data_IF_028535161809
#
_entry.id   IF_028535161809
#
_cell.length_a   1.000
_cell.length_b   1.000
_cell.length_c   1.000
_cell.angle_alpha   90.00
_cell.angle_beta   90.00
_cell.angle_gamma   90.00
#
_symmetry.space_group_name_H-M   'P 1'
#
loop_
_entity.id
_entity.type
_entity.pdbx_description
1 polymer ?
2 branched ?
3 branched ?
4 non-polymer ?
5 non-polymer ?
6 non-polymer ?
7 non-polymer ?
8 water ?
#
# COMPACT_ATOMS: atom_id res chain seq x y z
N UNK A 26 -5.88 26.42 7.01
CA UNK A 26 -6.88 25.74 6.16
C UNK A 26 -7.46 24.47 6.84
N UNK A 27 -8.77 24.36 6.82
CA UNK A 27 -9.47 23.27 7.51
C UNK A 27 -9.31 21.93 6.83
N UNK A 28 -9.36 20.86 7.63
CA UNK A 28 -9.54 19.52 7.12
C UNK A 28 -11.00 19.31 6.75
N UNK A 29 -11.23 18.47 5.76
CA UNK A 29 -12.56 18.24 5.21
C UNK A 29 -12.65 16.80 4.68
N UNK A 30 -12.59 15.86 5.60
CA UNK A 30 -12.54 14.45 5.26
C UNK A 30 -13.91 13.81 5.32
N UNK A 31 -14.26 13.02 4.31
CA UNK A 31 -15.53 12.31 4.34
C UNK A 31 -15.54 11.23 5.39
N UNK A 32 -16.65 11.05 6.09
CA UNK A 32 -16.79 9.98 7.05
C UNK A 32 -17.07 8.63 6.40
N UNK A 33 -17.36 8.63 5.09
CA UNK A 33 -17.53 7.38 4.35
C UNK A 33 -16.49 7.27 3.24
N UNK A 34 -16.13 6.04 2.90
CA UNK A 34 -15.14 5.84 1.84
C UNK A 34 -15.78 6.07 0.47
N UNK A 35 -14.97 6.01 -0.57
CA UNK A 35 -15.49 6.31 -1.91
C UNK A 35 -16.35 5.20 -2.49
N UNK A 36 -16.19 3.99 -2.01
CA UNK A 36 -16.92 2.84 -2.54
C UNK A 36 -18.37 2.99 -2.13
N UNK A 37 -19.33 2.93 -3.09
CA UNK A 37 -20.74 2.91 -2.66
C UNK A 37 -21.05 1.58 -1.91
N UNK A 38 -21.86 1.63 -0.89
CA UNK A 38 -22.18 0.48 -0.10
C UNK A 38 -20.94 -0.32 0.30
N UNK A 39 -20.04 0.30 1.07
CA UNK A 39 -18.87 -0.42 1.51
C UNK A 39 -19.27 -1.59 2.39
N UNK A 40 -18.43 -2.62 2.41
CA UNK A 40 -18.68 -3.74 3.29
C UNK A 40 -18.63 -3.26 4.75
N UNK A 41 -19.15 -4.07 5.66
CA UNK A 41 -19.12 -3.74 7.07
C UNK A 41 -17.67 -3.55 7.51
N UNK A 42 -16.80 -4.46 7.09
CA UNK A 42 -15.40 -4.36 7.41
C UNK A 42 -14.72 -3.11 6.89
N UNK A 43 -15.02 -2.76 5.64
CA UNK A 43 -14.43 -1.55 5.06
C UNK A 43 -14.91 -0.31 5.77
N UNK A 44 -16.19 -0.24 6.13
CA UNK A 44 -16.63 0.94 6.83
C UNK A 44 -15.99 0.98 8.22
N UNK A 45 -15.81 -0.16 8.88
CA UNK A 45 -15.14 -0.15 10.20
C UNK A 45 -13.68 0.30 10.06
N UNK A 46 -12.97 -0.22 9.07
CA UNK A 46 -11.56 0.13 8.85
C UNK A 46 -11.48 1.63 8.53
N UNK A 47 -12.29 2.12 7.60
CA UNK A 47 -12.25 3.53 7.24
C UNK A 47 -12.56 4.42 8.43
N UNK A 48 -13.60 4.09 9.18
CA UNK A 48 -13.95 4.87 10.35
C UNK A 48 -12.82 4.85 11.39
N UNK A 49 -12.13 3.71 11.54
CA UNK A 49 -11.00 3.64 12.45
C UNK A 49 -9.90 4.62 12.01
N UNK A 50 -9.62 4.66 10.70
CA UNK A 50 -8.64 5.62 10.18
C UNK A 50 -9.10 7.07 10.38
N UNK A 51 -10.34 7.36 10.07
CA UNK A 51 -10.85 8.73 10.27
C UNK A 51 -10.79 9.15 11.73
N UNK A 52 -11.23 8.30 12.63
CA UNK A 52 -11.33 8.68 14.04
C UNK A 52 -9.97 8.81 14.72
N UNK A 53 -8.97 8.08 14.24
CA UNK A 53 -7.62 8.15 14.79
C UNK A 53 -6.70 9.13 14.10
N UNK A 54 -7.06 9.56 12.91
CA UNK A 54 -6.23 10.49 12.15
C UNK A 54 -6.07 11.80 12.95
N UNK A 55 -4.82 12.23 13.10
CA UNK A 55 -4.43 13.45 13.82
C UNK A 55 -4.29 13.26 15.30
N UNK A 56 -4.70 12.12 15.82
CA UNK A 56 -4.59 11.82 17.26
C UNK A 56 -3.63 10.72 17.61
N UNK A 57 -3.47 9.78 16.69
CA UNK A 57 -2.56 8.65 16.87
C UNK A 57 -1.98 8.28 15.53
N UNK A 58 -0.92 7.48 15.58
CA UNK A 58 -0.17 7.06 14.40
C UNK A 58 -0.15 5.55 14.42
N UNK A 59 -0.65 4.93 13.35
CA UNK A 59 -0.75 3.46 13.27
C UNK A 59 0.59 2.86 12.79
N UNK A 60 1.13 1.95 13.59
CA UNK A 60 2.38 1.27 13.24
C UNK A 60 2.13 0.20 12.17
N UNK A 61 3.12 0.04 11.29
CA UNK A 61 3.05 -0.92 10.20
C UNK A 61 4.39 -1.53 9.90
N UNK A 62 4.35 -2.63 9.12
CA UNK A 62 5.58 -3.20 8.58
C UNK A 62 5.27 -3.97 7.32
N UNK A 63 6.11 -3.84 6.31
CA UNK A 63 6.02 -4.63 5.10
C UNK A 63 6.65 -5.99 5.30
N UNK A 64 6.09 -6.98 4.59
CA UNK A 64 6.69 -8.31 4.52
C UNK A 64 7.08 -8.67 3.08
N UNK A 65 7.88 -9.71 2.93
CA UNK A 65 8.40 -10.16 1.63
C UNK A 65 7.70 -11.44 1.20
N UNK A 66 6.91 -11.35 0.15
CA UNK A 66 6.23 -12.51 -0.40
C UNK A 66 7.19 -13.32 -1.25
N UNK A 67 6.84 -14.57 -1.49
CA UNK A 67 7.65 -15.48 -2.31
C UNK A 67 7.59 -16.88 -1.74
N UNK A 68 8.68 -17.62 -1.94
CA UNK A 68 8.64 -19.06 -1.61
C UNK A 68 9.06 -19.41 -0.21
N UNK A 69 9.17 -18.42 0.68
CA UNK A 69 9.67 -18.63 2.06
C UNK A 69 8.48 -18.50 3.05
N UNK A 70 7.86 -19.63 3.40
CA UNK A 70 6.72 -19.61 4.29
C UNK A 70 7.04 -19.04 5.66
N UNK A 71 8.21 -19.44 6.19
CA UNK A 71 8.65 -19.07 7.52
C UNK A 71 8.73 -17.58 7.67
N UNK A 72 9.20 -16.96 6.60
CA UNK A 72 9.57 -15.55 6.60
C UNK A 72 8.37 -14.61 6.36
N UNK A 73 7.18 -15.15 6.07
CA UNK A 73 6.01 -14.33 5.77
C UNK A 73 5.57 -13.35 6.85
N UNK A 74 5.90 -13.64 8.12
CA UNK A 74 5.57 -12.74 9.22
C UNK A 74 6.85 -12.31 9.98
N UNK A 75 8.01 -12.35 9.35
CA UNK A 75 9.23 -12.14 10.11
C UNK A 75 9.31 -10.73 10.69
N UNK A 76 8.87 -9.72 9.95
CA UNK A 76 9.00 -8.34 10.47
C UNK A 76 8.03 -8.12 11.66
N UNK A 77 6.74 -8.48 11.53
CA UNK A 77 5.90 -8.34 12.72
C UNK A 77 6.32 -9.21 13.90
N UNK A 78 6.80 -10.42 13.64
CA UNK A 78 7.26 -11.31 14.69
C UNK A 78 8.49 -10.71 15.40
N UNK A 79 9.42 -10.17 14.63
CA UNK A 79 10.59 -9.53 15.22
C UNK A 79 10.17 -8.39 16.12
N UNK A 80 9.19 -7.60 15.67
CA UNK A 80 8.72 -6.49 16.46
C UNK A 80 8.07 -6.94 17.75
N UNK A 81 7.31 -8.02 17.70
CA UNK A 81 6.72 -8.57 18.92
C UNK A 81 7.77 -8.95 19.95
N UNK A 82 8.78 -9.69 19.51
CA UNK A 82 9.78 -10.22 20.42
C UNK A 82 10.72 -9.16 20.96
N UNK A 83 11.04 -8.18 20.12
CA UNK A 83 12.08 -7.19 20.45
C UNK A 83 11.54 -5.86 20.95
N UNK A 84 10.38 -5.46 20.46
CA UNK A 84 9.78 -4.20 20.88
C UNK A 84 8.53 -4.37 21.70
N UNK A 85 8.08 -5.61 21.89
CA UNK A 85 6.97 -5.89 22.79
C UNK A 85 5.59 -5.89 22.17
N UNK A 86 5.47 -5.53 20.88
CA UNK A 86 4.15 -5.43 20.23
C UNK A 86 4.31 -5.65 18.74
N UNK A 87 3.32 -6.28 18.13
CA UNK A 87 3.19 -6.36 16.68
C UNK A 87 2.67 -5.02 16.14
N UNK A 88 3.07 -4.67 14.91
CA UNK A 88 2.47 -3.53 14.25
C UNK A 88 1.00 -3.74 14.02
N UNK A 89 0.23 -2.69 13.97
CA UNK A 89 -1.21 -2.80 13.71
C UNK A 89 -1.50 -3.14 12.25
N UNK A 90 -0.60 -2.73 11.37
CA UNK A 90 -0.73 -2.88 9.90
C UNK A 90 0.39 -3.78 9.37
N UNK A 91 0.05 -4.67 8.46
CA UNK A 91 1.01 -5.51 7.77
C UNK A 91 0.90 -5.28 6.28
N UNK A 92 2.02 -5.20 5.62
CA UNK A 92 2.05 -5.02 4.17
C UNK A 92 2.31 -6.31 3.40
N UNK A 93 1.56 -6.51 2.32
CA UNK A 93 1.65 -7.68 1.43
C UNK A 93 1.56 -7.19 -0.01
N UNK A 94 2.11 -7.97 -0.93
CA UNK A 94 2.26 -7.60 -2.34
C UNK A 94 1.88 -8.75 -3.25
N UNK A 95 1.02 -8.49 -4.23
CA UNK A 95 0.63 -9.50 -5.24
C UNK A 95 1.66 -9.69 -6.38
N UNK A 97 3.94 -11.70 -7.27
CA UNK A 97 4.12 -13.02 -7.90
C UNK A 97 2.83 -13.69 -8.33
N UNK A 98 1.68 -13.04 -8.12
CA UNK A 98 0.39 -13.64 -8.44
C UNK A 98 0.13 -13.78 -9.95
N UNK A 99 0.80 -12.93 -10.72
CA UNK A 99 0.78 -12.98 -12.18
C UNK A 99 2.19 -12.73 -12.68
N UNK A 100 2.44 -13.18 -13.91
CA UNK A 100 3.65 -12.80 -14.60
C UNK A 100 4.39 -13.95 -15.23
N UNK A 101 5.15 -13.60 -16.26
CA UNK A 101 6.01 -14.55 -16.95
C UNK A 101 6.89 -15.31 -15.97
N UNK A 102 6.83 -16.63 -16.02
CA UNK A 102 7.70 -17.44 -15.22
C UNK A 102 7.35 -17.53 -13.75
N UNK A 103 6.19 -17.02 -13.34
CA UNK A 103 5.84 -17.01 -11.93
C UNK A 103 4.89 -18.12 -11.52
N UNK A 104 4.72 -19.11 -12.40
CA UNK A 104 3.86 -20.28 -12.10
C UNK A 104 4.28 -21.02 -10.86
N UNK A 105 5.57 -21.03 -10.55
CA UNK A 105 6.07 -21.67 -9.34
C UNK A 105 5.33 -21.12 -8.07
N UNK A 106 4.85 -19.89 -8.17
CA UNK A 106 4.11 -19.25 -7.10
C UNK A 106 2.62 -19.38 -7.31
N UNK A 107 2.10 -18.85 -8.42
CA UNK A 107 0.66 -18.69 -8.54
C UNK A 107 -0.08 -19.99 -8.85
N UNK A 108 0.65 -21.04 -9.24
CA UNK A 108 0.12 -22.40 -9.40
C UNK A 108 0.58 -23.41 -8.35
N UNK A 109 1.14 -22.93 -7.26
CA UNK A 109 1.52 -23.84 -6.20
C UNK A 109 0.53 -23.63 -5.06
N UNK A 110 -0.02 -24.71 -4.52
CA UNK A 110 -0.94 -24.58 -3.38
C UNK A 110 -0.29 -23.90 -2.13
N UNK A 111 1.02 -24.01 -1.98
CA UNK A 111 1.74 -23.39 -0.85
C UNK A 111 1.77 -21.88 -0.93
N UNK A 112 1.59 -21.30 -2.14
CA UNK A 112 1.87 -19.89 -2.40
C UNK A 112 0.74 -19.13 -3.09
N UNK A 113 -0.13 -19.82 -3.82
CA UNK A 113 -1.20 -19.19 -4.60
C UNK A 113 -2.21 -18.46 -3.71
N UNK A 114 -2.26 -18.80 -2.43
CA UNK A 114 -3.13 -18.10 -1.48
C UNK A 114 -2.30 -17.43 -0.36
N UNK A 115 -1.01 -17.25 -0.56
CA UNK A 115 -0.18 -16.61 0.42
C UNK A 115 -0.65 -15.20 0.79
N UNK A 116 -1.00 -14.38 -0.21
CA UNK A 116 -1.43 -13.02 0.10
C UNK A 116 -2.80 -13.02 0.79
N UNK A 117 -3.77 -13.75 0.25
CA UNK A 117 -5.09 -13.86 0.88
C UNK A 117 -4.98 -14.38 2.31
N UNK A 118 -4.20 -15.42 2.51
CA UNK A 118 -4.09 -16.00 3.86
C UNK A 118 -3.39 -15.09 4.82
N UNK A 119 -2.39 -14.36 4.35
CA UNK A 119 -1.69 -13.40 5.21
C UNK A 119 -2.60 -12.30 5.61
N UNK A 120 -3.38 -11.78 4.67
CA UNK A 120 -4.34 -10.72 4.95
C UNK A 120 -5.43 -11.19 5.90
N UNK A 121 -5.97 -12.36 5.62
CA UNK A 121 -7.01 -12.97 6.48
C UNK A 121 -6.50 -13.12 7.90
N UNK A 122 -5.31 -13.67 8.03
CA UNK A 122 -4.74 -13.92 9.33
C UNK A 122 -4.58 -12.64 10.12
N UNK A 123 -4.05 -11.58 9.52
CA UNK A 123 -3.83 -10.35 10.27
C UNK A 123 -5.15 -9.67 10.59
N UNK A 124 -6.08 -9.66 9.66
CA UNK A 124 -7.42 -9.11 9.92
C UNK A 124 -8.09 -9.85 11.08
N UNK A 125 -7.97 -11.16 11.11
CA UNK A 125 -8.63 -11.93 12.16
C UNK A 125 -8.07 -11.60 13.52
N UNK A 126 -6.83 -11.16 13.60
CA UNK A 126 -6.20 -10.71 14.83
C UNK A 126 -6.52 -9.28 15.20
N UNK A 127 -7.28 -8.58 14.34
CA UNK A 127 -7.63 -7.18 14.53
C UNK A 127 -6.76 -6.18 13.81
N UNK A 128 -5.84 -6.68 12.99
CA UNK A 128 -4.92 -5.80 12.29
C UNK A 128 -5.43 -5.35 10.94
N UNK A 129 -4.60 -4.55 10.27
CA UNK A 129 -4.94 -3.91 9.00
C UNK A 129 -4.05 -4.47 7.89
N UNK A 130 -4.61 -5.25 6.95
CA UNK A 130 -3.79 -5.63 5.80
C UNK A 130 -3.68 -4.47 4.82
N UNK A 131 -2.46 -4.17 4.38
CA UNK A 131 -2.19 -3.11 3.40
C UNK A 131 -1.57 -3.82 2.18
N UNK A 132 -2.33 -3.90 1.09
CA UNK A 132 -1.93 -4.63 -0.10
C UNK A 132 -1.49 -3.69 -1.21
N UNK A 133 -0.43 -4.07 -1.91
CA UNK A 133 0.04 -3.40 -3.11
C UNK A 133 0.35 -4.45 -4.14
N UNK A 134 0.83 -4.02 -5.30
CA UNK A 134 1.05 -4.94 -6.39
C UNK A 134 2.11 -4.40 -7.34
N UNK A 135 3.33 -4.94 -7.24
CA UNK A 135 4.34 -4.69 -8.28
C UNK A 135 3.97 -5.56 -9.48
N UNK A 136 3.25 -4.92 -10.40
CA UNK A 136 2.50 -5.60 -11.46
C UNK A 136 3.42 -5.92 -12.64
N UNK A 137 3.77 -7.17 -12.77
CA UNK A 137 4.70 -7.60 -13.84
C UNK A 137 4.07 -7.47 -15.22
N UNK A 138 4.92 -7.01 -16.15
CA UNK A 138 4.61 -6.92 -17.60
C UNK A 138 3.41 -7.75 -18.02
N UNK A 139 2.27 -7.10 -18.22
CA UNK A 139 1.06 -7.86 -18.54
C UNK A 139 1.14 -8.64 -19.85
N UNK A 140 2.01 -8.21 -20.74
CA UNK A 140 2.19 -8.97 -22.01
C UNK A 140 2.80 -10.33 -21.82
N UNK A 141 3.52 -10.51 -20.72
CA UNK A 141 4.28 -11.68 -20.38
C UNK A 141 5.53 -11.83 -21.30
N UNK A 142 5.92 -10.78 -22.00
CA UNK A 142 7.16 -10.83 -22.82
C UNK A 142 8.39 -10.87 -21.92
N UNK A 143 8.29 -10.17 -20.78
CA UNK A 143 9.29 -10.13 -19.71
C UNK A 143 8.56 -10.38 -18.40
N UNK A 144 9.32 -10.57 -17.34
CA UNK A 144 8.76 -10.65 -15.99
C UNK A 144 8.88 -9.33 -15.22
N UNK A 145 9.18 -8.23 -15.92
CA UNK A 145 9.57 -6.97 -15.25
C UNK A 145 8.39 -6.04 -15.02
N UNK A 146 8.43 -5.34 -13.88
CA UNK A 146 7.58 -4.17 -13.63
C UNK A 146 8.32 -2.86 -13.81
N UNK A 147 9.65 -2.89 -13.74
CA UNK A 147 10.43 -1.68 -13.96
C UNK A 147 10.34 -1.17 -15.39
N UNK A 148 10.41 0.15 -15.52
CA UNK A 148 10.28 0.82 -16.81
C UNK A 148 11.65 1.09 -17.45
N UNK A 149 11.62 1.54 -18.72
CA UNK A 149 12.91 1.82 -19.40
C UNK A 149 13.72 2.99 -18.84
N UNK A 150 13.14 3.82 -17.97
CA UNK A 150 13.87 4.91 -17.31
C UNK A 150 14.32 4.55 -15.90
N UNK A 151 14.08 3.32 -15.46
CA UNK A 151 14.38 2.94 -14.07
C UNK A 151 15.85 2.64 -13.81
N UNK A 152 16.60 2.34 -14.85
CA UNK A 152 17.99 1.85 -14.69
C UNK A 152 18.08 0.36 -14.45
N UNK A 153 16.95 -0.34 -14.37
CA UNK A 153 16.89 -1.77 -14.09
C UNK A 153 16.38 -2.52 -15.31
N UNK A 154 16.46 -3.85 -15.29
CA UNK A 154 15.91 -4.67 -16.34
C UNK A 154 14.44 -4.31 -16.51
N UNK A 155 14.03 -3.96 -17.73
CA UNK A 155 12.76 -3.29 -17.96
C UNK A 155 11.77 -4.04 -18.81
N UNK A 156 10.52 -3.60 -18.72
CA UNK A 156 9.52 -3.96 -19.66
C UNK A 156 9.26 -2.81 -20.61
N UNK A 157 8.89 -3.17 -21.83
CA UNK A 157 8.45 -2.22 -22.85
C UNK A 157 6.94 -1.98 -22.84
N UNK A 158 6.22 -2.64 -21.95
CA UNK A 158 4.78 -2.56 -21.92
C UNK A 158 4.31 -1.11 -21.86
N UNK A 159 3.41 -0.75 -22.76
CA UNK A 159 3.00 0.62 -23.02
C UNK A 159 1.63 0.93 -22.38
N UNK A 160 1.66 1.72 -21.31
CA UNK A 160 0.43 2.05 -20.58
C UNK A 160 -0.59 2.82 -21.43
N UNK A 161 -0.11 3.65 -22.36
CA UNK A 161 -1.00 4.40 -23.24
C UNK A 161 -1.82 3.46 -24.12
N UNK A 162 -1.22 2.35 -24.52
CA UNK A 162 -1.95 1.33 -25.26
C UNK A 162 -2.85 0.49 -24.37
N UNK A 163 -2.42 0.25 -23.13
CA UNK A 163 -3.18 -0.58 -22.21
C UNK A 163 -4.52 0.03 -21.87
N UNK A 164 -4.62 1.36 -21.89
CA UNK A 164 -5.88 2.04 -21.54
C UNK A 164 -6.85 2.19 -22.72
N UNK A 165 -6.44 1.78 -23.92
CA UNK A 165 -7.29 1.85 -25.11
C UNK A 165 -8.01 0.54 -25.31
N UNK A 166 -9.34 0.58 -25.39
CA UNK A 166 -10.12 -0.62 -25.60
C UNK A 166 -9.66 -1.35 -26.86
N UNK A 167 -9.59 -2.67 -26.78
CA UNK A 167 -9.34 -3.50 -27.95
C UNK A 167 -7.90 -3.73 -28.37
N UNK A 168 -6.95 -3.13 -27.67
CA UNK A 168 -5.54 -3.41 -27.95
C UNK A 168 -5.13 -4.68 -27.23
N UNK A 169 -4.05 -5.30 -27.70
CA UNK A 169 -3.44 -6.42 -27.00
C UNK A 169 -3.10 -6.07 -25.56
N UNK A 170 -2.60 -4.86 -25.35
CA UNK A 170 -2.22 -4.43 -23.99
C UNK A 170 -3.46 -4.35 -23.09
N UNK A 171 -4.55 -3.84 -23.63
CA UNK A 171 -5.79 -3.76 -22.87
C UNK A 171 -6.31 -5.13 -22.48
N UNK A 172 -6.31 -6.07 -23.41
CA UNK A 172 -6.71 -7.43 -23.11
C UNK A 172 -5.85 -8.02 -21.98
N UNK A 173 -4.55 -7.77 -22.06
CA UNK A 173 -3.57 -8.29 -21.07
C UNK A 173 -3.84 -7.71 -19.69
N UNK A 174 -4.01 -6.39 -19.57
CA UNK A 174 -4.28 -5.89 -18.22
C UNK A 174 -5.58 -6.41 -17.65
N UNK A 175 -6.61 -6.59 -18.47
CA UNK A 175 -7.87 -7.08 -17.97
C UNK A 175 -7.79 -8.54 -17.52
N UNK A 176 -6.96 -9.34 -18.18
CA UNK A 176 -6.70 -10.70 -17.72
C UNK A 176 -6.05 -10.68 -16.35
N UNK A 177 -5.03 -9.87 -16.18
CA UNK A 177 -4.35 -9.81 -14.89
C UNK A 177 -5.27 -9.25 -13.78
N UNK A 178 -6.03 -8.21 -14.11
CA UNK A 178 -6.97 -7.63 -13.14
C UNK A 178 -7.99 -8.68 -12.67
N UNK A 179 -8.43 -9.58 -13.56
CA UNK A 179 -9.35 -10.63 -13.12
C UNK A 179 -8.73 -11.55 -12.09
N UNK A 180 -7.45 -11.87 -12.25
CA UNK A 180 -6.76 -12.74 -11.31
C UNK A 180 -6.67 -12.08 -9.93
N UNK A 181 -6.29 -10.82 -9.89
CA UNK A 181 -6.18 -10.13 -8.62
C UNK A 181 -7.56 -9.94 -8.00
N UNK A 182 -8.55 -9.61 -8.81
CA UNK A 182 -9.92 -9.47 -8.30
C UNK A 182 -10.40 -10.76 -7.69
N UNK A 183 -10.03 -11.91 -8.25
CA UNK A 183 -10.41 -13.18 -7.64
C UNK A 183 -9.87 -13.28 -6.21
N UNK A 184 -8.65 -12.81 -5.99
CA UNK A 184 -8.06 -12.87 -4.67
C UNK A 184 -8.75 -11.91 -3.72
N UNK A 185 -9.00 -10.71 -4.20
CA UNK A 185 -9.67 -9.72 -3.38
C UNK A 185 -11.14 -10.14 -3.06
N UNK A 186 -11.77 -10.86 -3.98
CA UNK A 186 -13.12 -11.41 -3.79
C UNK A 186 -13.10 -12.47 -2.70
N UNK A 187 -12.08 -13.32 -2.67
CA UNK A 187 -11.89 -14.28 -1.57
C UNK A 187 -11.87 -13.53 -0.24
N UNK A 188 -11.11 -12.43 -0.16
CA UNK A 188 -11.10 -11.59 1.03
C UNK A 188 -12.46 -11.00 1.34
N UNK A 189 -13.13 -10.46 0.32
CA UNK A 189 -14.46 -9.90 0.49
C UNK A 189 -15.42 -10.93 1.12
N UNK A 190 -15.39 -12.13 0.59
CA UNK A 190 -16.34 -13.15 1.02
C UNK A 190 -16.01 -13.65 2.42
N UNK A 191 -14.78 -13.47 2.87
CA UNK A 191 -14.36 -13.78 4.23
C UNK A 191 -14.58 -12.62 5.20
N UNK A 192 -15.13 -11.50 4.73
CA UNK A 192 -15.36 -10.35 5.61
C UNK A 192 -14.15 -9.47 5.83
N UNK A 193 -13.08 -9.66 5.07
CA UNK A 193 -11.82 -8.93 5.25
C UNK A 193 -11.80 -7.67 4.38
N UNK A 194 -11.47 -6.55 4.99
CA UNK A 194 -11.23 -5.30 4.26
C UNK A 194 -9.74 -5.02 4.27
N UNK A 195 -9.29 -4.30 3.25
CA UNK A 195 -7.87 -3.98 3.13
C UNK A 195 -7.66 -2.56 2.67
N UNK A 196 -6.50 -2.02 3.00
CA UNK A 196 -5.96 -0.88 2.26
C UNK A 196 -5.42 -1.42 0.94
N UNK A 197 -5.83 -0.81 -0.16
CA UNK A 197 -5.45 -1.24 -1.49
C UNK A 197 -4.75 -0.07 -2.13
N UNK A 198 -3.48 -0.27 -2.47
CA UNK A 198 -2.60 0.80 -2.96
C UNK A 198 -2.01 0.38 -4.31
N UNK A 199 -2.83 0.46 -5.36
CA UNK A 199 -2.39 0.03 -6.68
C UNK A 199 -1.58 1.11 -7.38
N UNK A 200 -0.85 0.73 -8.44
CA UNK A 200 -0.31 1.72 -9.37
C UNK A 200 0.51 2.77 -8.62
N UNK A 201 1.33 2.30 -7.68
CA UNK A 201 1.99 3.15 -6.71
C UNK A 201 3.28 3.71 -7.26
N UNK A 202 3.72 4.79 -6.65
CA UNK A 202 4.89 5.55 -7.11
C UNK A 202 4.84 5.87 -8.60
N UNK A 203 3.66 6.16 -9.12
CA UNK A 203 3.55 6.40 -10.54
C UNK A 203 4.39 7.57 -11.00
N UNK A 204 4.41 8.64 -10.23
CA UNK A 204 5.10 9.86 -10.62
C UNK A 204 6.60 9.70 -10.80
N UNK A 205 7.22 8.68 -10.22
CA UNK A 205 8.65 8.48 -10.42
C UNK A 205 8.99 7.97 -11.81
N UNK A 206 7.99 7.38 -12.48
CA UNK A 206 8.08 6.87 -13.85
C UNK A 206 8.96 5.65 -13.98
N UNK A 207 9.37 5.07 -12.86
CA UNK A 207 10.25 3.92 -12.85
C UNK A 207 9.52 2.58 -12.93
N UNK A 208 8.18 2.63 -12.89
CA UNK A 208 7.35 1.45 -13.13
C UNK A 208 6.53 1.70 -14.40
N UNK A 209 6.14 0.63 -15.10
CA UNK A 209 5.55 0.83 -16.41
C UNK A 209 4.25 1.64 -16.33
N UNK A 210 3.52 1.54 -15.22
CA UNK A 210 2.20 2.21 -15.09
C UNK A 210 2.28 3.71 -14.98
N UNK A 211 3.43 4.24 -14.56
CA UNK A 211 3.65 5.68 -14.54
C UNK A 211 4.56 6.19 -15.65
N UNK A 212 5.15 5.26 -16.40
CA UNK A 212 6.20 5.61 -17.36
C UNK A 212 5.70 6.52 -18.49
N UNK A 213 4.42 6.42 -18.83
CA UNK A 213 3.88 7.28 -19.88
C UNK A 213 3.28 8.57 -19.36
N UNK A 214 3.37 8.82 -18.07
CA UNK A 214 2.85 10.04 -17.48
C UNK A 214 1.46 9.94 -16.91
N UNK A 215 0.96 11.11 -16.53
CA UNK A 215 -0.29 11.25 -15.77
C UNK A 215 -1.52 10.74 -16.51
N UNK A 216 -1.57 10.97 -17.81
CA UNK A 216 -2.77 10.65 -18.54
C UNK A 216 -3.07 9.14 -18.49
N UNK A 217 -2.09 8.31 -18.86
CA UNK A 217 -2.32 6.89 -18.82
C UNK A 217 -2.55 6.41 -17.39
N UNK A 218 -1.84 7.00 -16.42
CA UNK A 218 -2.00 6.59 -15.03
C UNK A 218 -3.44 6.76 -14.57
N UNK A 219 -3.99 7.93 -14.82
CA UNK A 219 -5.39 8.17 -14.42
C UNK A 219 -6.36 7.27 -15.15
N UNK A 220 -6.12 7.01 -16.44
CA UNK A 220 -7.00 6.12 -17.18
C UNK A 220 -6.89 4.69 -16.69
N UNK A 221 -5.68 4.26 -16.30
CA UNK A 221 -5.51 2.94 -15.69
C UNK A 221 -6.22 2.83 -14.34
N UNK A 222 -6.11 3.88 -13.53
CA UNK A 222 -6.77 3.89 -12.24
C UNK A 222 -8.27 3.71 -12.43
N UNK A 223 -8.86 4.47 -13.36
CA UNK A 223 -10.29 4.36 -13.63
C UNK A 223 -10.67 2.96 -14.12
N UNK A 224 -9.88 2.39 -15.03
CA UNK A 224 -10.17 1.04 -15.51
C UNK A 224 -10.18 0.06 -14.33
N UNK A 225 -9.17 0.14 -13.47
CA UNK A 225 -9.12 -0.76 -12.32
C UNK A 225 -10.21 -0.50 -11.31
N UNK A 226 -10.45 0.78 -11.00
CA UNK A 226 -11.48 1.13 -10.02
C UNK A 226 -12.85 0.67 -10.47
N UNK A 227 -13.20 0.96 -11.71
CA UNK A 227 -14.48 0.51 -12.24
C UNK A 227 -14.59 -1.01 -12.29
N UNK A 228 -13.55 -1.68 -12.76
CA UNK A 228 -13.58 -3.14 -12.83
C UNK A 228 -13.74 -3.78 -11.44
N UNK A 229 -12.95 -3.30 -10.49
CA UNK A 229 -13.03 -3.86 -9.14
C UNK A 229 -14.32 -3.51 -8.43
N UNK A 230 -14.64 -2.23 -8.38
CA UNK A 230 -15.77 -1.76 -7.57
C UNK A 230 -17.10 -2.07 -8.25
N UNK A 231 -17.22 -1.80 -9.55
CA UNK A 231 -18.53 -1.90 -10.21
C UNK A 231 -18.71 -3.29 -10.79
N UNK A 232 -17.80 -3.76 -11.62
CA UNK A 232 -17.99 -5.03 -12.31
C UNK A 232 -17.84 -6.23 -11.39
N UNK A 233 -16.85 -6.16 -10.50
CA UNK A 233 -16.60 -7.28 -9.59
C UNK A 233 -17.20 -7.11 -8.19
N UNK A 234 -17.84 -5.98 -7.94
CA UNK A 234 -18.51 -5.74 -6.67
C UNK A 234 -17.59 -5.90 -5.47
N UNK A 235 -16.36 -5.42 -5.63
CA UNK A 235 -15.38 -5.47 -4.53
C UNK A 235 -15.56 -4.23 -3.70
N UNK A 236 -16.35 -4.36 -2.65
CA UNK A 236 -16.73 -3.25 -1.79
C UNK A 236 -15.96 -3.20 -0.50
N UNK A 237 -14.87 -3.96 -0.46
CA UNK A 237 -14.07 -4.17 0.75
C UNK A 237 -12.70 -3.45 0.72
N UNK A 238 -12.52 -2.49 -0.20
CA UNK A 238 -11.22 -1.86 -0.42
C UNK A 238 -11.23 -0.42 0.00
N UNK A 239 -10.16 0.01 0.67
CA UNK A 239 -9.90 1.40 0.97
C UNK A 239 -8.72 1.85 0.08
N UNK A 240 -8.99 2.77 -0.85
CA UNK A 240 -8.09 3.06 -1.97
C UNK A 240 -7.05 4.07 -1.59
N UNK A 241 -5.77 3.69 -1.73
CA UNK A 241 -4.64 4.56 -1.36
C UNK A 241 -3.93 5.01 -2.62
N UNK A 242 -3.92 6.31 -2.88
CA UNK A 242 -3.15 6.91 -3.98
C UNK A 242 -1.82 7.39 -3.46
N UNK A 243 -0.74 6.87 -4.07
CA UNK A 243 0.61 7.26 -3.69
C UNK A 243 1.04 8.53 -4.43
N UNK A 244 1.30 9.58 -3.68
CA UNK A 244 1.44 10.93 -4.22
C UNK A 244 2.91 11.33 -4.40
N UNK A 245 3.85 10.42 -4.23
CA UNK A 245 5.26 10.75 -4.30
C UNK A 245 6.00 9.88 -3.33
N UNK A 246 7.30 10.06 -3.18
CA UNK A 246 8.12 10.98 -3.98
C UNK A 246 8.36 10.41 -5.38
N UNK A 247 8.49 11.28 -6.40
CA UNK A 247 8.46 12.76 -6.33
C UNK A 247 7.05 13.35 -6.31
N UNK A 248 6.86 14.38 -5.51
CA UNK A 248 5.58 15.05 -5.36
C UNK A 248 5.32 16.17 -6.36
N UNK A 249 6.36 16.67 -7.04
CA UNK A 249 6.15 17.82 -7.93
C UNK A 249 5.14 17.51 -9.02
N UNK A 250 4.15 18.37 -9.17
CA UNK A 250 3.14 18.23 -10.19
C UNK A 250 2.15 17.08 -9.98
N UNK A 251 2.11 16.54 -8.76
CA UNK A 251 1.24 15.39 -8.51
C UNK A 251 -0.27 15.66 -8.70
N UNK A 252 -0.69 16.94 -8.58
CA UNK A 252 -2.08 17.27 -8.79
C UNK A 252 -2.56 16.75 -10.14
N UNK A 253 -1.69 16.78 -11.16
CA UNK A 253 -2.11 16.34 -12.49
C UNK A 253 -2.21 14.80 -12.63
N UNK A 254 -1.64 14.08 -11.67
CA UNK A 254 -1.69 12.62 -11.62
C UNK A 254 -2.84 12.09 -10.78
N UNK A 255 -3.52 12.97 -10.05
CA UNK A 255 -4.54 12.54 -9.08
C UNK A 255 -5.78 12.01 -9.75
N UNK A 256 -6.20 10.78 -9.41
CA UNK A 256 -7.41 10.21 -10.04
C UNK A 256 -8.72 10.92 -9.70
N UNK A 257 -8.73 11.65 -8.58
CA UNK A 257 -9.88 12.41 -8.14
C UNK A 257 -10.41 11.90 -6.82
N UNK A 258 -11.13 12.78 -6.12
CA UNK A 258 -11.65 12.53 -4.80
C UNK A 258 -12.64 11.37 -4.75
N UNK A 259 -13.30 11.05 -5.87
CA UNK A 259 -14.26 9.96 -5.93
C UNK A 259 -13.64 8.60 -6.18
N UNK A 260 -12.30 8.52 -6.31
CA UNK A 260 -11.65 7.21 -6.49
C UNK A 260 -10.43 7.00 -5.60
N UNK A 261 -10.31 7.81 -4.54
CA UNK A 261 -9.20 7.74 -3.59
C UNK A 261 -9.74 7.99 -2.19
N UNK A 262 -9.33 7.14 -1.23
CA UNK A 262 -9.64 7.33 0.17
C UNK A 262 -8.50 7.88 1.00
N UNK A 263 -7.28 7.58 0.64
CA UNK A 263 -6.09 7.95 1.45
C UNK A 263 -4.98 8.39 0.50
N UNK A 264 -4.28 9.44 0.88
CA UNK A 264 -3.05 9.87 0.21
C UNK A 264 -1.86 9.27 0.94
N UNK A 265 -1.05 8.50 0.23
CA UNK A 265 0.14 7.90 0.81
C UNK A 265 1.40 8.48 0.20
N UNK A 266 2.38 8.74 1.05
CA UNK A 266 3.71 9.09 0.61
C UNK A 266 4.68 7.94 0.81
N UNK A 267 5.54 7.74 -0.18
CA UNK A 267 6.66 6.81 -0.12
C UNK A 267 7.90 7.66 -0.07
N UNK A 268 8.43 7.83 1.13
CA UNK A 268 9.58 8.73 1.37
C UNK A 268 10.70 7.88 1.97
N UNK A 269 11.82 7.83 1.27
CA UNK A 269 13.03 7.15 1.75
C UNK A 269 14.07 8.20 2.10
N UNK A 270 14.12 8.53 3.38
CA UNK A 270 15.08 9.49 3.91
C UNK A 270 16.47 8.88 3.93
N UNK A 271 17.46 9.71 4.29
CA UNK A 271 18.79 9.18 4.56
C UNK A 271 18.65 8.04 5.58
N UNK A 272 19.44 6.98 5.42
CA UNK A 272 19.43 5.86 6.33
C UNK A 272 19.72 6.35 7.75
N UNK A 273 18.78 6.09 8.65
CA UNK A 273 18.91 6.48 10.05
C UNK A 273 18.25 7.79 10.43
N UNK A 274 17.73 8.50 9.45
CA UNK A 274 17.12 9.82 9.65
C UNK A 274 15.62 9.70 9.99
N UNK A 275 15.28 9.93 11.25
CA UNK A 275 13.88 9.82 11.73
C UNK A 275 13.14 11.16 11.74
N UNK A 276 13.57 12.09 10.90
CA UNK A 276 12.85 13.35 10.72
C UNK A 276 11.38 13.06 10.46
N UNK A 277 10.50 13.96 10.90
CA UNK A 277 9.08 13.69 10.81
C UNK A 277 8.51 13.86 9.40
N UNK A 278 9.29 14.45 8.50
CA UNK A 278 8.86 14.77 7.15
C UNK A 278 7.63 15.70 7.15
N UNK A 279 7.62 16.64 8.09
CA UNK A 279 6.55 17.60 8.25
C UNK A 279 6.17 18.29 6.96
N UNK A 280 7.14 18.71 6.19
CA UNK A 280 6.83 19.47 4.98
C UNK A 280 6.08 18.65 3.95
N UNK A 281 6.45 17.38 3.78
CA UNK A 281 5.67 16.53 2.89
C UNK A 281 4.25 16.31 3.40
N UNK A 282 4.10 16.14 4.72
CA UNK A 282 2.77 16.03 5.32
C UNK A 282 1.92 17.26 4.96
N UNK A 283 2.49 18.44 5.18
CA UNK A 283 1.78 19.70 4.93
C UNK A 283 1.46 19.85 3.46
N UNK A 284 2.35 19.43 2.60
CA UNK A 284 2.08 19.50 1.17
C UNK A 284 0.91 18.61 0.77
N UNK A 285 0.82 17.40 1.33
CA UNK A 285 -0.31 16.55 1.02
C UNK A 285 -1.63 17.14 1.54
N UNK A 286 -1.59 17.78 2.71
CA UNK A 286 -2.77 18.48 3.18
C UNK A 286 -3.18 19.58 2.21
N UNK A 287 -2.23 20.39 1.77
CA UNK A 287 -2.53 21.52 0.87
C UNK A 287 -2.94 21.10 -0.54
N UNK A 288 -2.14 20.24 -1.16
CA UNK A 288 -2.42 19.82 -2.53
C UNK A 288 -3.79 19.19 -2.66
N UNK A 289 -4.17 18.35 -1.68
CA UNK A 289 -5.43 17.63 -1.77
C UNK A 289 -6.54 18.29 -0.96
N UNK A 290 -6.29 19.55 -0.60
CA UNK A 290 -7.32 20.44 -0.05
C UNK A 290 -7.92 19.89 1.22
N UNK A 291 -7.11 19.17 2.00
CA UNK A 291 -7.55 18.63 3.26
C UNK A 291 -8.66 17.60 3.15
N UNK A 292 -8.89 17.05 1.96
CA UNK A 292 -10.03 16.16 1.74
C UNK A 292 -9.75 14.69 2.06
N UNK A 293 -8.48 14.33 2.21
CA UNK A 293 -8.12 12.93 2.40
C UNK A 293 -7.12 12.75 3.54
N UNK A 294 -7.29 11.67 4.27
CA UNK A 294 -6.31 11.18 5.23
C UNK A 294 -4.96 11.05 4.53
N UNK A 295 -3.90 11.40 5.25
CA UNK A 295 -2.53 11.40 4.72
C UNK A 295 -1.69 10.39 5.54
N UNK A 296 -0.99 9.51 4.85
CA UNK A 296 -0.21 8.40 5.46
C UNK A 296 1.17 8.29 4.84
N UNK A 297 2.06 7.63 5.60
CA UNK A 297 3.40 7.31 5.09
C UNK A 297 3.33 5.86 4.62
N UNK A 298 2.91 5.67 3.38
CA UNK A 298 2.66 4.34 2.86
C UNK A 298 3.92 3.48 2.65
N UNK A 299 5.07 4.09 2.51
CA UNK A 299 6.38 3.41 2.57
C UNK A 299 7.41 4.35 3.17
N UNK A 300 8.35 3.78 3.91
CA UNK A 300 9.50 4.53 4.35
C UNK A 300 10.67 3.60 4.56
N UNK A 301 11.84 4.21 4.80
CA UNK A 301 12.94 3.47 5.35
C UNK A 301 12.95 3.71 6.83
N UNK A 302 13.82 4.61 7.32
CA UNK A 302 13.67 5.09 8.67
C UNK A 302 12.30 5.70 8.90
N UNK A 303 11.68 5.29 9.99
CA UNK A 303 10.27 5.67 10.31
C UNK A 303 10.30 7.10 10.84
N UNK A 304 9.32 7.92 10.42
CA UNK A 304 9.27 9.29 10.96
C UNK A 304 8.94 9.25 12.46
N UNK A 305 9.60 10.08 13.25
CA UNK A 305 9.32 10.06 14.67
C UNK A 305 7.86 10.39 14.89
N UNK A 306 7.18 9.64 15.75
CA UNK A 306 5.78 9.94 16.03
C UNK A 306 5.63 11.35 16.60
N UNK A 307 4.76 12.14 16.00
CA UNK A 307 4.66 13.58 16.31
C UNK A 307 3.31 14.03 15.82
N UNK A 308 2.48 14.60 16.69
CA UNK A 308 1.16 15.03 16.27
C UNK A 308 1.17 16.31 15.42
N UNK A 309 2.32 16.96 15.28
CA UNK A 309 2.47 18.03 14.29
C UNK A 309 2.59 17.50 12.87
N UNK A 310 3.00 16.25 12.71
CA UNK A 310 3.09 15.57 11.39
C UNK A 310 2.49 14.16 11.54
N UNK A 311 1.19 14.10 11.75
CA UNK A 311 0.55 12.87 12.26
C UNK A 311 0.18 11.92 11.12
N UNK A 312 1.18 11.29 10.51
CA UNK A 312 0.92 10.31 9.47
C UNK A 312 -0.12 9.32 9.97
N UNK A 313 -1.13 9.02 9.18
CA UNK A 313 -2.18 8.09 9.61
C UNK A 313 -1.58 6.76 10.05
N UNK A 314 -0.69 6.28 9.20
CA UNK A 314 0.12 5.08 9.42
C UNK A 314 1.47 5.25 8.80
N UNK A 315 2.40 4.45 9.27
CA UNK A 315 3.70 4.29 8.62
C UNK A 315 3.95 2.83 8.29
N UNK A 316 4.80 2.59 7.29
CA UNK A 316 5.17 1.25 6.89
C UNK A 316 6.59 1.20 6.33
N UNK A 317 7.57 0.87 7.17
CA UNK A 317 8.87 0.60 6.59
C UNK A 317 8.84 -0.56 5.66
N UNK A 318 9.76 -0.54 4.69
CA UNK A 318 9.93 -1.66 3.77
C UNK A 318 10.49 -2.89 4.53
N UNK A 319 10.53 -4.01 3.82
CA UNK A 319 10.86 -5.29 4.46
C UNK A 319 12.36 -5.47 4.68
N UNK A 320 12.72 -6.58 5.30
CA UNK A 320 14.13 -6.93 5.54
C UNK A 320 14.82 -5.85 6.39
N UNK A 321 15.99 -5.36 5.95
CA UNK A 321 16.82 -4.45 6.73
C UNK A 321 16.20 -3.06 6.95
N UNK A 322 15.19 -2.74 6.15
CA UNK A 322 14.50 -1.48 6.33
C UNK A 322 13.65 -1.49 7.59
N UNK A 323 13.32 -2.67 8.09
CA UNK A 323 12.59 -2.86 9.34
C UNK A 323 13.49 -3.44 10.43
N UNK A 324 13.97 -4.67 10.21
CA UNK A 324 14.80 -5.35 11.21
C UNK A 324 16.20 -4.78 11.12
N UNK A 325 16.73 -4.20 12.19
CA UNK A 325 17.99 -3.47 12.08
C UNK A 325 19.20 -4.36 11.77
N UNK A 326 20.10 -3.78 10.99
CA UNK A 326 21.38 -4.40 10.65
C UNK A 326 22.43 -3.32 10.72
N UNK A 327 23.60 -3.67 11.24
CA UNK A 327 24.75 -2.77 11.18
C UNK A 327 24.75 -1.68 12.22
N UNK A 328 25.67 -0.74 12.04
CA UNK A 328 25.90 0.29 13.03
C UNK A 328 25.06 1.54 12.79
N UNK A 329 24.43 1.66 11.61
CA UNK A 329 23.54 2.78 11.34
C UNK A 329 22.25 2.24 10.76
N UNK A 330 21.54 1.40 11.53
CA UNK A 330 20.34 0.78 10.96
C UNK A 330 19.26 1.80 10.60
N UNK A 331 18.42 1.40 9.65
CA UNK A 331 17.25 2.24 9.32
C UNK A 331 16.38 2.51 10.53
N UNK A 332 16.07 1.45 11.29
CA UNK A 332 15.22 1.54 12.47
C UNK A 332 15.84 0.67 13.54
N UNK A 333 16.57 1.31 14.45
CA UNK A 333 17.32 0.59 15.47
C UNK A 333 16.39 -0.10 16.47
N UNK A 334 16.93 -1.04 17.22
CA UNK A 334 16.19 -1.65 18.30
C UNK A 334 15.71 -0.59 19.28
N UNK A 335 16.57 0.34 19.65
CA UNK A 335 16.16 1.33 20.62
C UNK A 335 15.06 2.25 20.04
N UNK A 336 15.13 2.59 18.77
CA UNK A 336 14.08 3.36 18.14
C UNK A 336 12.76 2.60 18.15
N UNK A 337 12.83 1.32 17.79
CA UNK A 337 11.60 0.54 17.80
C UNK A 337 10.97 0.39 19.19
N UNK A 338 11.81 0.17 20.21
CA UNK A 338 11.27 0.01 21.56
C UNK A 338 10.55 1.27 22.01
N UNK A 339 11.15 2.43 21.73
CA UNK A 339 10.55 3.72 22.02
C UNK A 339 9.23 3.93 21.26
N UNK A 340 9.26 3.65 19.97
CA UNK A 340 8.14 3.95 19.09
C UNK A 340 6.96 3.04 19.45
N UNK A 341 7.20 1.75 19.65
CA UNK A 341 6.09 0.84 19.88
C UNK A 341 5.53 0.92 21.29
N UNK A 342 6.21 1.63 22.20
CA UNK A 342 5.65 1.89 23.53
C UNK A 342 5.05 3.28 23.69
N UNK A 343 5.10 4.11 22.65
CA UNK A 343 4.56 5.47 22.77
C UNK A 343 3.05 5.47 22.81
N UNK A 344 2.48 6.37 23.63
CA UNK A 344 1.04 6.61 23.66
C UNK A 344 0.50 7.14 22.35
N UNK A 345 1.37 7.70 21.50
CA UNK A 345 0.90 8.16 20.18
C UNK A 345 0.70 7.06 19.16
N UNK A 346 1.24 5.89 19.41
CA UNK A 346 1.36 4.84 18.38
C UNK A 346 0.39 3.72 18.67
N UNK A 347 -0.39 3.35 17.67
CA UNK A 347 -1.29 2.23 17.74
C UNK A 347 -0.56 0.99 17.29
N UNK A 348 -0.52 -0.01 18.15
CA UNK A 348 0.03 -1.33 17.84
C UNK A 348 -1.12 -2.32 17.75
N UNK A 349 -0.82 -3.56 17.38
CA UNK A 349 -1.86 -4.57 17.25
C UNK A 349 -2.62 -4.75 18.56
N UNK A 350 -1.94 -4.54 19.69
CA UNK A 350 -2.58 -4.71 20.99
C UNK A 350 -3.57 -3.61 21.32
N UNK A 351 -3.56 -2.51 20.57
CA UNK A 351 -4.54 -1.43 20.78
C UNK A 351 -5.76 -1.57 19.89
N UNK A 352 -5.77 -2.54 18.98
CA UNK A 352 -6.86 -2.62 18.01
C UNK A 352 -8.13 -3.19 18.65
N UNK A 353 -9.29 -2.77 18.18
CA UNK A 353 -10.57 -3.18 18.83
C UNK A 353 -11.08 -4.54 18.41
N UNK A 354 -10.58 -5.10 17.31
CA UNK A 354 -11.17 -6.29 16.70
C UNK A 354 -12.28 -5.85 15.77
N UNK A 355 -12.33 -6.44 14.59
CA UNK A 355 -13.28 -6.06 13.55
C UNK A 355 -14.59 -6.85 13.68
#
# INVERSE_FOLDING_TARGET
ELEQKLISEEDLNSAVDHHHHHHEFQDWNISSSPVTPSPSAGAQKLYSFLVQNFQKKIISGAMTLQGGDESAQTKEPDWLQQNAGHRPALVGLDFXFQTGKGEEWYYNDSRFSKQVVNGAKSYWQKGGIPALCWHWRDPSKDTDAFYSPSSGNSATQFDADQAVKSGTAENKAILQDLAVIADQLQDLRDAGVAVLWRPLHEASGKWFWWGYKGADALKKLWKIEFDYFVKERNLNNLIWVFTAGTPIEGIADWYPGDDMVDVIGMDIYATQGDHATQQDYFNQCKSIFKGRKIVAMSECGSVPEPDLAAPWSFFMPWYNNYCIPEGSNPYNSLEFWKKTMSSSLVITLDNMPGW
#
